data_IF_745135543311
#
_entry.id   IF_745135543311
#
_cell.length_a   1.000
_cell.length_b   1.000
_cell.length_c   1.000
_cell.angle_alpha   90.00
_cell.angle_beta   90.00
_cell.angle_gamma   90.00
#
_symmetry.space_group_name_H-M   'P 1'
#
loop_
_entity.id
_entity.type
_entity.pdbx_description
1 polymer ?
#
# COMPACT_ATOMS: atom_id res chain seq x y z
N UNK A 1 -1.68 -2.45 8.87
CA UNK A 1 -2.93 -4.02 8.15
C UNK A 1 -3.58 -3.23 6.81
N UNK A 2 -4.59 -2.00 7.21
CA UNK A 2 -4.93 -1.57 5.87
C UNK A 2 -4.07 -0.92 5.53
N UNK A 3 -2.97 -0.16 5.47
CA UNK A 3 -2.22 0.71 4.68
C UNK A 3 -1.58 0.01 4.39
N UNK A 4 -0.96 -0.91 4.70
CA UNK A 4 0.59 -2.03 4.18
C UNK A 4 -0.58 -2.95 3.15
N UNK A 5 -1.88 -3.09 3.16
CA UNK A 5 -2.50 -4.19 2.15
C UNK A 5 -2.55 -3.27 0.84
N UNK A 6 -2.95 -1.86 1.35
CA UNK A 6 -3.45 -1.06 0.16
C UNK A 6 -1.76 -0.67 -0.40
N UNK A 7 -0.92 -0.66 0.27
CA UNK A 7 -0.03 -0.53 -0.59
C UNK A 7 0.95 -2.05 -1.42
N UNK A 8 0.54 -3.21 -1.21
CA UNK A 8 0.60 -4.40 -1.49
C UNK A 8 -0.30 -4.73 -3.16
N UNK A 9 -1.42 -3.99 -2.52
CA UNK A 9 -2.29 -4.11 -3.85
C UNK A 9 -2.14 -3.02 -5.02
N UNK A 10 -1.13 -1.98 -4.52
CA UNK A 10 -0.90 -0.78 -5.29
C UNK A 10 0.91 -0.95 -5.87
N UNK A 11 1.06 -2.10 -5.67
CA UNK A 11 2.72 -1.94 -5.91
C UNK A 11 2.69 -2.02 -7.25
N UNK A 12 2.07 -2.36 -8.02
CA UNK A 12 2.39 -2.52 -9.41
C UNK A 12 2.27 -1.38 -10.16
N UNK A 13 1.17 -0.71 -9.60
CA UNK A 13 1.12 0.71 -10.10
C UNK A 13 1.99 2.01 -9.52
N UNK A 14 2.76 1.65 -8.05
CA UNK A 14 3.86 2.70 -7.59
C UNK A 14 5.28 2.26 -8.46
N UNK A 15 4.82 1.02 -9.05
CA UNK A 15 6.45 0.67 -9.75
C UNK A 15 6.29 1.64 -11.00
N UNK A 16 4.90 1.20 -12.40
CA UNK A 16 4.99 1.90 -12.90
C UNK A 16 5.36 3.66 -13.20
N UNK A 17 5.08 3.91 -11.62
CA UNK A 17 5.24 5.56 -11.59
C UNK A 17 6.38 5.71 -11.03
N UNK A 18 7.16 4.57 -10.86
CA UNK A 18 8.55 4.92 -10.30
C UNK A 18 9.24 4.57 -11.37
N UNK A 19 9.11 3.49 -12.63
CA UNK A 19 9.77 3.96 -13.86
C UNK A 19 9.65 5.43 -14.80
N UNK A 20 8.32 5.98 -14.69
CA UNK A 20 8.52 7.15 -14.99
C UNK A 20 9.29 7.96 -14.74
N UNK A 21 9.34 7.92 -13.51
CA UNK A 21 10.14 9.12 -12.69
C UNK A 21 11.52 8.96 -13.03
N UNK A 22 11.86 7.64 -12.62
CA UNK A 22 13.52 7.34 -13.27
C UNK A 22 13.92 7.64 -14.77
N UNK A 23 12.87 7.64 -15.47
CA UNK A 23 12.80 7.94 -17.30
C UNK A 23 12.84 9.62 -17.50
N UNK A 24 12.24 10.59 -16.02
CA UNK A 24 11.60 11.72 -16.57
C UNK A 24 12.74 12.81 -15.78
N UNK A 25 13.43 11.98 -15.24
CA UNK A 25 14.56 13.08 -14.32
C UNK A 25 13.83 14.18 -13.39
N UNK A 26 14.61 15.29 -13.93
CA UNK A 26 14.30 16.56 -13.51
C UNK A 26 12.58 16.83 -13.59
N UNK A 27 12.10 16.79 -14.87
CA UNK A 27 10.75 17.04 -15.07
C UNK A 27 9.70 15.97 -15.28
N UNK A 28 9.90 14.96 -14.11
CA UNK A 28 9.21 14.03 -13.67
C UNK A 28 8.18 14.41 -13.32
N UNK A 29 7.82 15.57 -12.36
CA UNK A 29 6.98 16.40 -11.51
C UNK A 29 5.63 16.87 -13.02
N UNK A 30 6.19 17.17 -14.10
CA UNK A 30 5.33 17.55 -14.99
C UNK A 30 4.73 16.34 -15.97
N UNK A 31 5.63 15.43 -16.37
CA UNK A 31 5.94 14.43 -17.39
C UNK A 31 4.96 13.17 -17.28
N UNK A 32 5.29 13.10 -15.41
CA UNK A 32 4.52 11.77 -14.75
C UNK A 32 3.40 12.02 -14.29
N UNK A 33 2.70 13.32 -14.52
CA UNK A 33 1.61 14.26 -13.91
C UNK A 33 0.32 13.10 -14.37
N UNK A 34 0.55 13.00 -15.04
CA UNK A 34 -0.79 12.00 -15.96
C UNK A 34 -0.75 10.76 -14.88
N UNK A 35 0.47 9.35 -14.89
CA UNK A 35 0.31 8.58 -14.53
C UNK A 35 0.19 8.80 -12.71
N UNK A 36 0.57 9.66 -12.23
CA UNK A 36 0.07 10.20 -10.75
C UNK A 36 -1.06 10.33 -10.39
N UNK A 37 -2.04 10.81 -11.29
CA UNK A 37 -2.99 10.85 -11.10
C UNK A 37 -4.20 9.70 -11.57
N UNK A 38 -3.73 9.33 -12.30
CA UNK A 38 -4.29 8.21 -12.89
C UNK A 38 -3.96 6.77 -12.60
N UNK A 39 -2.68 6.57 -12.29
CA UNK A 39 -2.42 5.41 -11.58
C UNK A 39 -2.06 5.20 -9.91
N UNK A 40 -1.23 6.44 -9.46
CA UNK A 40 -1.16 6.59 -8.37
C UNK A 40 -1.98 6.93 -7.26
N UNK A 41 -2.57 8.27 -7.76
CA UNK A 41 -3.45 9.42 -6.63
C UNK A 41 -4.62 8.37 -6.63
N UNK A 42 -5.81 8.32 -7.42
CA UNK A 42 -6.96 8.38 -7.36
C UNK A 42 -7.30 6.63 -6.96
N UNK A 43 -6.78 5.81 -8.01
CA UNK A 43 -7.51 4.44 -7.62
C UNK A 43 -6.49 3.39 -6.70
N UNK A 44 -6.16 4.02 -5.43
CA UNK A 44 -4.89 3.23 -4.87
C UNK A 44 -4.49 3.79 -3.44
N UNK A 45 -4.85 5.04 -3.47
CA UNK A 45 -4.49 5.87 -2.06
C UNK A 45 -5.88 6.91 -1.38
N UNK A 46 -6.52 6.91 -2.60
CA UNK A 46 -7.48 7.72 -2.28
C UNK A 46 -8.52 7.02 -1.01
N UNK A 47 -9.27 7.56 -0.49
CA UNK A 47 -10.36 6.64 0.25
C UNK A 47 -11.34 5.86 0.14
N UNK A 48 -11.59 6.09 -1.32
CA UNK A 48 -12.71 5.19 -1.83
C UNK A 48 -12.20 3.68 -2.06
N UNK A 49 -11.29 3.34 -2.31
CA UNK A 49 -10.62 2.15 -2.07
C UNK A 49 -10.44 1.49 -0.35
N UNK A 50 -10.68 2.37 0.69
CA UNK A 50 -10.98 2.31 1.92
C UNK A 50 -12.46 2.12 2.11
N UNK A 51 -13.32 2.90 1.16
CA UNK A 51 -14.70 2.37 1.15
C UNK A 51 -14.91 1.11 0.89
N UNK A 52 -14.61 0.48 0.27
CA UNK A 52 -14.83 -0.76 0.02
C UNK A 52 -14.95 -2.02 0.78
N UNK A 53 -16.42 -2.51 0.97
CA UNK A 53 -16.55 -3.63 2.03
C UNK A 53 -15.58 -4.71 2.47
N UNK A 54 -15.82 -5.06 0.92
CA UNK A 54 -14.64 -6.00 0.65
C UNK A 54 -13.39 -6.15 1.58
N UNK A 55 -12.16 -4.96 1.09
CA UNK A 55 -11.42 -4.81 1.73
C UNK A 55 -11.31 -4.99 3.42
N UNK A 56 -12.03 -4.02 3.58
CA UNK A 56 -12.29 -3.61 4.82
C UNK A 56 -12.64 -5.37 5.80
N UNK A 57 -13.47 -5.93 5.27
CA UNK A 57 -13.90 -7.15 5.89
C UNK A 57 -12.43 -7.74 5.85
N UNK A 58 -11.63 -8.48 4.83
CA UNK A 58 -10.55 -9.24 4.71
C UNK A 58 -9.45 -8.53 5.28
N UNK A 59 -9.43 -6.99 6.00
CA UNK A 59 -8.14 -6.58 6.65
C UNK A 59 -8.92 -6.57 8.34
N UNK A 60 -10.06 -6.71 8.54
CA UNK A 60 -10.16 -6.98 9.67
C UNK A 60 -10.43 -8.17 10.01
N UNK A 61 -10.87 -9.41 9.26
CA UNK A 61 -10.05 -10.60 9.74
C UNK A 61 -9.00 -10.82 9.82
N UNK A 62 -7.81 -10.66 8.89
CA UNK A 62 -6.74 -10.38 9.42
C UNK A 62 -6.11 -9.77 10.44
N UNK A 63 -6.55 -8.87 11.00
CA UNK A 63 -6.55 -8.02 12.62
C UNK A 63 -7.28 -9.66 13.42
N UNK A 64 -8.07 -9.87 13.20
CA UNK A 64 -8.76 -10.74 14.53
C UNK A 64 -7.91 -11.92 14.07
N UNK A 65 -7.18 -12.42 13.55
CA UNK A 65 -6.57 -13.79 13.46
C UNK A 65 -5.15 -13.09 14.08
N UNK A 66 -4.37 -11.84 13.84
CA UNK A 66 -3.03 -11.65 13.99
C UNK A 66 -3.53 -11.83 15.74
N UNK A 67 -4.36 -11.33 16.18
CA UNK A 67 -5.32 -10.77 17.74
C UNK A 67 -5.06 -12.45 18.45
N UNK A 68 -5.97 -13.21 18.11
CA UNK A 68 -6.02 -14.70 18.52
C UNK A 68 -4.74 -15.47 18.23
N UNK A 69 -4.19 -15.26 17.27
CA UNK A 69 -2.35 -15.95 17.44
C UNK A 69 -1.66 -15.14 18.63
N UNK A 70 -2.13 -13.96 19.46
CA UNK A 70 -1.32 -12.73 19.94
C UNK A 70 -1.73 -13.64 21.51
N UNK A 71 -2.94 -13.91 21.53
CA UNK A 71 -3.65 -14.34 22.42
C UNK A 71 -3.15 -15.45 23.16
N UNK A 72 -3.07 -16.83 22.03
CA UNK A 72 -2.40 -18.33 22.25
C UNK A 72 -1.15 -18.04 22.47
N UNK A 73 0.16 -17.45 22.02
CA UNK A 73 1.47 -17.10 22.03
C UNK A 73 2.17 -16.10 22.53
N UNK A 74 1.64 -15.49 22.44
CA UNK A 74 2.04 -14.12 23.17
C UNK A 74 3.04 -13.51 22.49
N UNK A 75 3.20 -13.88 20.94
CA UNK A 75 4.05 -13.06 20.34
C UNK A 75 3.37 -12.07 19.51
N UNK A 76 4.26 -10.86 19.83
CA UNK A 76 3.57 -9.98 18.59
C UNK A 76 3.63 -10.04 17.20
N UNK A 77 2.81 -9.95 16.39
CA UNK A 77 3.02 -10.04 14.67
C UNK A 77 3.58 -8.85 14.31
N UNK A 78 3.58 -7.70 15.00
CA UNK A 78 4.62 -6.55 14.50
C UNK A 78 6.22 -6.51 14.29
N UNK A 79 6.75 -7.98 14.73
CA UNK A 79 8.15 -7.82 14.84
C UNK A 79 8.70 -8.47 12.98
N UNK A 80 7.32 -8.93 12.45
CA UNK A 80 7.58 -9.36 11.27
C UNK A 80 7.89 -8.28 9.74
N UNK A 81 7.25 -7.22 10.41
CA UNK A 81 7.09 -6.08 9.01
C UNK A 81 7.68 -5.47 8.83
N UNK A 82 8.94 -4.92 9.69
CA UNK A 82 9.96 -3.70 9.81
C UNK A 82 10.25 -3.33 8.56
N UNK A 83 9.51 -2.50 7.98
CA UNK A 83 10.08 -1.95 6.69
C UNK A 83 10.21 -2.46 5.59
N UNK A 84 9.06 -1.84 5.03
CA UNK A 84 8.81 -1.90 3.19
C UNK A 84 9.87 -1.04 3.09
N UNK A 85 11.28 -1.17 2.34
CA UNK A 85 12.48 0.03 2.36
C UNK A 85 11.66 0.87 1.60
N UNK A 86 12.11 1.75 2.19
CA UNK A 86 11.36 3.38 1.87
C UNK A 86 12.73 3.93 0.90
N UNK A 87 12.20 3.77 -0.26
CA UNK A 87 13.13 3.77 -1.53
C UNK A 87 13.78 5.12 -1.52
N UNK A 88 14.65 5.73 -1.56
CA UNK A 88 15.24 7.09 -1.34
C UNK A 88 15.40 7.10 -3.05
#
# INVERSE_FOLDING_TARGET
>A
IMREKAKERCADRVEAFNQCCKDSGFLMAFKCREENLSNVGFPCILPHDYQDPAFFEECKQLYIQEKLEFERTGIPAKNRKQRLPTSM
#
